data_IF_293459710469
#
_entry.id   IF_293459710469
#
_cell.length_a   1.000
_cell.length_b   1.000
_cell.length_c   1.000
_cell.angle_alpha   90.00
_cell.angle_beta   90.00
_cell.angle_gamma   90.00
#
_symmetry.space_group_name_H-M   'P 1'
#
loop_
_entity.id
_entity.type
_entity.pdbx_description
1 polymer ?
#
# COMPACT_ATOMS: atom_id res chain seq x y z
N UNK A 1 -8.91 -4.14 60.87
CA UNK A 1 -8.47 -3.01 59.68
C UNK A 1 -8.23 -3.50 58.42
N UNK A 2 -7.07 -4.64 58.65
CA UNK A 2 -7.16 -4.84 57.21
C UNK A 2 -8.44 -6.04 56.50
N UNK A 3 -8.99 -6.37 57.31
CA UNK A 3 -10.47 -7.22 56.94
C UNK A 3 -11.74 -6.61 55.80
N UNK A 4 -11.29 -5.11 56.23
CA UNK A 4 -12.57 -4.34 55.71
C UNK A 4 -11.85 -3.47 54.27
N UNK A 5 -10.90 -3.56 54.12
CA UNK A 5 -10.06 -3.43 52.77
C UNK A 5 -10.14 -4.22 51.95
N UNK A 6 -10.28 -5.62 51.98
CA UNK A 6 -10.97 -6.51 51.23
C UNK A 6 -12.07 -6.55 50.91
N UNK A 7 -13.10 -6.27 51.61
CA UNK A 7 -14.30 -6.40 51.58
C UNK A 7 -14.90 -5.34 50.43
N UNK A 8 -13.86 -4.24 50.73
CA UNK A 8 -14.41 -2.80 49.96
C UNK A 8 -13.77 -3.08 48.59
N UNK A 9 -12.63 -3.48 48.26
CA UNK A 9 -12.50 -4.02 47.12
C UNK A 9 -12.98 -4.96 46.16
N UNK A 10 -13.54 -5.82 46.93
CA UNK A 10 -14.15 -6.97 46.14
C UNK A 10 -15.74 -6.53 46.18
N UNK A 11 -16.14 -5.46 46.35
CA UNK A 11 -17.78 -5.40 46.42
C UNK A 11 -17.70 -4.13 45.29
N UNK A 12 -16.17 -3.19 45.13
CA UNK A 12 -16.20 -1.98 44.11
C UNK A 12 -16.05 -2.81 42.79
N UNK A 13 -14.99 -4.38 42.41
CA UNK A 13 -15.49 -4.92 41.39
C UNK A 13 -16.61 -5.53 41.05
N UNK A 14 -17.29 -6.15 42.26
CA UNK A 14 -18.69 -6.69 41.54
C UNK A 14 -19.49 -5.76 41.47
N UNK A 15 -19.70 -4.89 41.71
CA UNK A 15 -20.53 -3.55 41.61
C UNK A 15 -19.87 -3.03 40.27
N UNK A 16 -18.99 -2.61 39.57
CA UNK A 16 -18.54 -3.01 38.44
C UNK A 16 -18.86 -3.21 37.15
N UNK A 17 -18.31 -4.68 37.58
CA UNK A 17 -19.06 -6.13 36.65
C UNK A 17 -20.45 -5.50 36.43
N UNK A 18 -20.83 -5.50 37.68
CA UNK A 18 -23.04 -5.58 37.21
C UNK A 18 -23.34 -4.45 36.75
N UNK A 19 -22.51 -3.19 36.94
CA UNK A 19 -22.96 -2.14 36.18
C UNK A 19 -22.40 -2.13 34.80
N UNK A 20 -21.51 -2.52 34.65
CA UNK A 20 -21.05 -2.97 32.90
C UNK A 20 -21.63 -3.88 32.40
N UNK A 21 -22.10 -4.83 33.01
CA UNK A 21 -22.95 -5.60 32.63
C UNK A 21 -24.68 -5.14 32.02
N UNK A 22 -24.93 -4.45 33.55
CA UNK A 22 -26.51 -3.43 33.26
C UNK A 22 -26.85 -2.38 32.54
N UNK A 23 -25.36 -1.73 32.31
CA UNK A 23 -25.47 -0.30 31.59
C UNK A 23 -25.09 -0.92 30.17
N UNK A 24 -26.02 -0.95 29.27
CA UNK A 24 -25.79 -1.13 27.33
C UNK A 24 -25.60 0.01 27.60
N UNK A 25 -24.04 0.51 27.75
CA UNK A 25 -23.57 1.62 27.29
C UNK A 25 -22.49 1.00 25.88
N UNK A 26 -23.13 0.27 24.50
CA UNK A 26 -22.22 0.34 23.74
C UNK A 26 -20.92 0.84 23.74
N UNK A 27 -19.59 -0.16 23.67
CA UNK A 27 -18.09 0.65 23.81
C UNK A 27 -18.17 1.91 22.56
N UNK A 28 -17.76 3.20 23.09
CA UNK A 28 -17.68 4.33 22.13
C UNK A 28 -16.97 3.78 20.77
N UNK A 29 -18.23 3.47 19.42
CA UNK A 29 -18.05 2.95 18.50
C UNK A 29 -16.32 3.38 17.64
N UNK A 30 -16.01 4.33 18.20
CA UNK A 30 -14.79 5.19 18.13
C UNK A 30 -13.86 6.09 19.07
N UNK A 31 -13.30 5.11 20.16
CA UNK A 31 -12.60 5.78 21.21
C UNK A 31 -10.74 6.97 20.24
N UNK A 32 -10.58 7.71 20.71
CA UNK A 32 -10.42 8.35 20.81
C UNK A 32 -8.79 8.02 20.11
N UNK A 33 -8.28 6.72 19.97
CA UNK A 33 -6.93 6.33 19.65
C UNK A 33 -7.24 4.89 18.79
N UNK A 34 -7.96 4.81 18.19
CA UNK A 34 -8.06 3.96 17.19
C UNK A 34 -7.03 4.82 15.81
N UNK A 35 -6.68 3.96 15.16
CA UNK A 35 -6.69 4.08 13.35
C UNK A 35 -7.38 3.75 12.42
N UNK A 36 -8.01 4.10 11.69
CA UNK A 36 -9.22 3.96 10.66
C UNK A 36 -8.21 3.42 9.70
N UNK A 37 -8.62 2.39 9.30
CA UNK A 37 -7.67 1.80 7.47
C UNK A 37 -8.51 1.90 6.64
N UNK A 38 -9.57 2.72 6.69
CA UNK A 38 -10.64 2.58 6.00
C UNK A 38 -10.23 2.92 4.27
N UNK A 39 -9.41 2.94 3.76
CA UNK A 39 -8.87 2.79 2.41
C UNK A 39 -8.71 1.76 0.98
N UNK A 40 -8.20 2.10 -0.06
CA UNK A 40 -8.12 1.06 -1.11
C UNK A 40 -6.80 0.70 -1.29
N UNK A 41 -6.12 -0.04 -0.89
CA UNK A 41 -4.90 -0.74 -0.99
C UNK A 41 -4.47 -0.94 -1.70
N UNK A 42 -3.40 -0.42 -2.99
CA UNK A 42 -2.72 -0.31 -4.20
C UNK A 42 -2.36 -1.82 -4.19
N UNK A 43 -3.03 -2.06 -5.73
CA UNK A 43 -2.82 -3.21 -6.12
C UNK A 43 -1.37 -4.11 -6.07
N UNK A 44 -2.07 -5.20 -6.06
CA UNK A 44 -0.27 -6.52 -5.52
C UNK A 44 -0.56 -7.10 -7.33
N UNK A 45 0.66 -6.83 -7.08
CA UNK A 45 1.19 -7.34 -9.47
C UNK A 45 2.02 -8.50 -9.20
N UNK A 46 1.86 -9.74 -9.31
CA UNK A 46 2.56 -10.78 -8.99
C UNK A 46 2.50 -11.81 -10.13
N UNK A 47 3.39 -12.60 -10.53
CA UNK A 47 4.03 -13.98 -11.80
C UNK A 47 4.08 -15.26 -10.64
N UNK A 48 3.05 -15.84 -10.24
CA UNK A 48 3.25 -17.04 -9.17
C UNK A 48 2.60 -17.91 -9.45
N UNK A 49 3.02 -19.39 -9.57
CA UNK A 49 2.44 -20.47 -10.04
C UNK A 49 1.71 -21.59 -8.66
N UNK A 50 2.15 -20.69 -7.70
CA UNK A 50 1.91 -21.43 -6.23
C UNK A 50 1.15 -20.75 -5.38
N UNK A 51 -0.25 -21.13 -4.48
CA UNK A 51 -0.58 -20.02 -3.87
C UNK A 51 -0.16 -19.71 -2.53
N UNK A 52 0.97 -20.95 -2.45
CA UNK A 52 1.88 -20.30 -0.70
C UNK A 52 2.58 -18.82 -0.89
N UNK A 53 3.45 -18.44 -1.99
CA UNK A 53 4.15 -17.32 -2.60
C UNK A 53 3.02 -16.31 -2.22
N UNK A 54 1.71 -16.19 -3.23
CA UNK A 54 0.74 -15.41 -3.42
C UNK A 54 0.35 -15.50 -2.02
N UNK A 55 0.21 -16.04 -1.07
CA UNK A 55 -0.56 -15.96 0.00
C UNK A 55 0.36 -15.02 1.05
N UNK A 56 1.84 -14.98 0.80
CA UNK A 56 2.39 -14.72 1.73
C UNK A 56 3.25 -13.34 1.58
N UNK A 57 2.92 -13.09 -0.21
CA UNK A 57 3.18 -11.50 -0.98
C UNK A 57 1.91 -11.03 -0.29
N UNK A 58 0.62 -11.35 -0.19
CA UNK A 58 -0.44 -10.65 0.23
C UNK A 58 -0.46 -10.26 1.53
N UNK A 59 -0.20 -11.37 2.84
CA UNK A 59 0.22 -11.04 4.12
C UNK A 59 1.64 -9.60 4.14
N UNK A 60 2.43 -9.90 3.15
CA UNK A 60 3.22 -8.73 3.55
C UNK A 60 2.98 -7.28 3.14
N UNK A 61 2.48 -7.05 1.75
CA UNK A 61 1.47 -6.44 1.37
C UNK A 61 0.72 -5.66 2.47
N UNK A 62 -0.09 -5.99 2.87
CA UNK A 62 -1.38 -5.64 3.84
C UNK A 62 -0.57 -5.64 5.32
N UNK A 63 0.61 -5.98 6.02
CA UNK A 63 1.15 -5.56 6.56
C UNK A 63 1.90 -4.29 6.43
N UNK A 64 2.62 -4.32 5.30
CA UNK A 64 3.30 -2.67 4.89
C UNK A 64 2.07 -1.82 5.17
N UNK A 65 0.82 -1.69 5.11
CA UNK A 65 -0.27 -1.29 5.10
C UNK A 65 -0.54 -0.37 6.36
N UNK A 66 -1.23 -1.65 6.90
CA UNK A 66 -1.43 -1.73 8.61
C UNK A 66 -0.18 -0.70 9.26
N UNK A 67 0.97 -1.21 8.80
CA UNK A 67 2.23 0.02 9.45
C UNK A 67 2.15 1.21 9.25
N UNK A 68 1.54 1.79 8.05
CA UNK A 68 1.39 3.33 8.14
C UNK A 68 0.31 3.71 8.96
N UNK A 69 -0.46 2.99 9.74
CA UNK A 69 -1.48 3.43 11.09
C UNK A 69 -1.03 3.20 12.28
N UNK A 70 0.04 2.11 12.34
CA UNK A 70 0.68 1.50 13.20
C UNK A 70 1.45 0.12 13.16
N UNK A 71 2.84 0.49 13.71
CA UNK A 71 3.74 -0.79 13.87
C UNK A 71 3.27 -2.21 14.74
N UNK A 72 2.56 -1.43 15.57
CA UNK A 72 1.81 -2.66 17.29
C UNK A 72 0.95 -3.59 16.51
N UNK A 73 0.20 -3.26 15.58
CA UNK A 73 -0.96 -4.18 15.47
C UNK A 73 -0.74 -5.56 14.10
N UNK A 74 -1.57 -6.72 15.28
CA UNK A 74 -1.03 -8.05 14.60
C UNK A 74 -1.66 -8.91 14.11
N UNK A 75 -1.72 -9.17 12.92
CA UNK A 75 -2.42 -10.15 11.99
C UNK A 75 -3.32 -12.03 13.07
N UNK A 76 -4.43 -11.59 13.35
CA UNK A 76 -5.13 -12.72 13.64
C UNK A 76 -5.69 -12.36 14.97
N UNK A 77 -4.84 -11.13 15.51
CA UNK A 77 -5.43 -10.63 16.64
C UNK A 77 -6.68 -9.04 16.48
N UNK A 78 -5.97 -8.57 15.68
CA UNK A 78 -5.83 -6.90 15.35
C UNK A 78 -6.90 -6.78 14.31
N UNK A 79 -6.83 -7.69 13.18
CA UNK A 79 -6.97 -7.54 11.71
C UNK A 79 -6.89 -8.61 11.09
N UNK A 80 -7.45 -9.29 10.20
CA UNK A 80 -7.68 -10.15 9.66
C UNK A 80 -7.69 -9.87 7.90
N UNK A 81 -7.11 -11.27 6.95
CA UNK A 81 -7.26 -10.95 5.73
C UNK A 81 -8.26 -12.14 5.12
N UNK A 82 -9.34 -11.68 4.61
CA UNK A 82 -10.36 -12.86 3.95
C UNK A 82 -10.74 -12.37 2.38
N UNK A 83 -10.38 -13.92 1.77
CA UNK A 83 -10.91 -14.56 0.26
C UNK A 83 -12.07 -14.18 0.02
N UNK A 84 -12.46 -13.39 -1.03
CA UNK A 84 -14.26 -13.46 -1.39
C UNK A 84 -14.95 -14.50 -0.63
N UNK A 85 -14.64 -15.42 -0.57
CA UNK A 85 -15.42 -16.65 0.16
C UNK A 85 -15.55 -16.62 1.52
N UNK A 86 -14.96 -15.25 2.35
CA UNK A 86 -14.62 -15.06 3.60
C UNK A 86 -14.04 -15.92 4.57
N UNK A 87 -13.35 -16.65 4.22
CA UNK A 87 -12.19 -17.44 4.74
C UNK A 87 -10.89 -16.62 5.06
N UNK A 88 -10.28 -16.93 6.28
CA UNK A 88 -9.10 -16.04 6.34
C UNK A 88 -7.60 -16.87 5.69
N UNK A 89 -7.37 -16.13 5.06
CA UNK A 89 -6.18 -16.70 4.02
C UNK A 89 -4.96 -17.11 4.93
N UNK A 90 -4.91 -17.23 6.31
CA UNK A 90 -3.89 -17.73 6.98
C UNK A 90 -4.06 -18.86 8.18
N UNK A 91 -5.48 -19.25 7.23
CA UNK A 91 -6.28 -20.15 8.29
C UNK A 91 -6.01 -21.57 6.76
N UNK A 92 -7.03 -20.84 5.55
CA UNK A 92 -7.38 -21.61 4.36
C UNK A 92 -7.14 -20.22 3.28
N UNK A 93 -6.42 -20.77 2.31
CA UNK A 93 -5.66 -19.97 1.33
C UNK A 93 -6.53 -20.00 0.09
N UNK A 94 -7.19 -21.62 -0.21
CA UNK A 94 -7.90 -21.93 -1.21
C UNK A 94 -8.80 -20.93 -2.07
N UNK A 95 -9.52 -19.99 -1.97
CA UNK A 95 -9.72 -18.99 -2.35
C UNK A 95 -9.13 -18.14 -3.30
N UNK A 96 -7.61 -17.95 -3.08
CA UNK A 96 -6.66 -17.63 -3.99
C UNK A 96 -6.17 -18.28 -5.29
N UNK A 97 -6.77 -19.47 -5.31
CA UNK A 97 -6.37 -20.63 -6.61
C UNK A 97 -6.77 -20.03 -7.47
N UNK A 98 -7.91 -19.03 -8.02
CA UNK A 98 -8.07 -18.67 -9.06
C UNK A 98 -6.90 -18.04 -9.74
N UNK A 99 -6.23 -17.51 -8.96
CA UNK A 99 -4.60 -16.72 -9.59
C UNK A 99 -4.19 -17.61 -10.35
N UNK A 100 -3.92 -18.67 -10.04
CA UNK A 100 -3.18 -19.40 -10.67
C UNK A 100 -3.68 -20.32 -12.55
N UNK A 101 -4.33 -19.93 -13.02
CA UNK A 101 -4.61 -20.16 -14.54
C UNK A 101 -4.22 -18.52 -14.86
N UNK A 102 -3.02 -18.31 -14.60
CA UNK A 102 -2.44 -16.86 -15.14
C UNK A 102 -1.54 -17.02 -16.74
N UNK A 103 -1.68 -18.14 -17.22
CA UNK A 103 -1.08 -18.83 -18.26
C UNK A 103 -1.47 -17.85 -19.89
N UNK A 104 -2.79 -17.53 -19.36
CA UNK A 104 -3.17 -17.64 -21.08
C UNK A 104 -3.86 -16.05 -20.61
N UNK A 105 -4.54 -16.23 -19.70
CA UNK A 105 -5.35 -14.73 -19.24
C UNK A 105 -5.27 -14.19 -17.37
N UNK A 106 -4.88 -12.85 -17.86
CA UNK A 106 -4.93 -12.55 -16.19
C UNK A 106 -5.97 -12.83 -14.99
N UNK A 107 -5.03 -12.66 -14.03
CA UNK A 107 -6.07 -13.37 -13.06
C UNK A 107 -6.33 -12.51 -11.87
N UNK A 108 -7.35 -12.25 -11.59
CA UNK A 108 -7.94 -11.49 -10.73
C UNK A 108 -8.31 -11.85 -9.22
N UNK A 109 -8.46 -11.25 -7.87
CA UNK A 109 -8.65 -11.81 -7.23
C UNK A 109 -9.08 -10.53 -5.83
N UNK A 110 -10.09 -9.82 -5.25
CA UNK A 110 -9.61 -8.70 -4.11
C UNK A 110 -10.23 -9.51 -2.83
N UNK A 111 -9.18 -9.19 -1.87
CA UNK A 111 -9.01 -9.88 -0.92
C UNK A 111 -9.96 -8.39 0.40
N UNK A 112 -10.34 -8.82 1.45
CA UNK A 112 -11.09 -7.77 2.75
C UNK A 112 -9.69 -7.73 3.32
N UNK A 113 -9.59 -7.12 4.29
CA UNK A 113 -8.78 -6.55 5.53
C UNK A 113 -9.63 -6.01 6.16
N UNK A 114 -10.04 -6.74 7.56
CA UNK A 114 -11.03 -6.33 8.05
C UNK A 114 -10.46 -6.35 9.54
N UNK A 115 -10.79 -5.42 10.13
CA UNK A 115 -10.53 -4.94 11.90
C UNK A 115 -11.33 -5.83 12.49
N UNK A 116 -10.76 -6.31 13.70
CA UNK A 116 -11.61 -7.70 14.41
C UNK A 116 -12.06 -6.57 15.64
N UNK A 117 -13.04 -6.95 15.75
CA UNK A 117 -13.98 -6.30 17.06
C UNK A 117 -13.25 -6.32 18.23
N UNK A 118 -12.40 -6.88 18.30
CA UNK A 118 -11.09 -7.33 19.82
C UNK A 118 -10.30 -6.37 19.90
N UNK A 119 -9.82 -6.14 18.44
CA UNK A 119 -8.62 -4.69 18.59
C UNK A 119 -8.50 -3.85 19.29
N UNK A 120 -8.03 -3.04 19.81
CA UNK A 120 -7.67 -1.70 20.87
C UNK A 120 -6.90 -0.79 20.10
N UNK A 121 -6.81 -0.82 18.36
CA UNK A 121 -5.71 -0.51 17.66
C UNK A 121 -6.73 0.20 16.42
N UNK A 122 -7.37 -0.28 15.61
CA UNK A 122 -7.15 -0.42 14.40
C UNK A 122 -8.82 -0.77 14.72
N UNK A 123 -9.67 0.15 13.62
CA UNK A 123 -11.06 0.41 13.38
C UNK A 123 -10.88 0.14 11.71
N UNK A 124 -12.13 0.08 11.21
CA UNK A 124 -12.40 -0.17 9.52
C UNK A 124 -12.30 -1.09 8.33
N UNK A 125 -12.84 -1.02 7.61
CA UNK A 125 -11.92 -2.11 6.57
C UNK A 125 -11.28 -1.37 5.34
N UNK A 126 -10.53 -1.99 4.68
CA UNK A 126 -9.86 -1.78 2.82
C UNK A 126 -9.97 -3.34 2.54
N UNK A 127 -9.63 -2.82 1.34
CA UNK A 127 -9.62 -3.86 -0.09
C UNK A 127 -8.25 -4.16 -0.64
N UNK A 128 -8.08 -4.88 -0.98
CA UNK A 128 -6.38 -5.15 -2.00
C UNK A 128 -7.08 -6.31 -2.71
N UNK A 129 -6.45 -5.40 -3.76
CA UNK A 129 -6.89 -6.44 -5.09
C UNK A 129 -5.52 -6.69 -5.45
N UNK A 130 -5.72 -8.01 -6.15
CA UNK A 130 -4.46 -8.86 -6.44
C UNK A 130 -4.59 -9.45 -7.63
N UNK A 131 -3.23 -9.32 -9.05
CA UNK A 131 -3.47 -9.54 -10.06
C UNK A 131 -2.46 -10.02 -10.28
N UNK A 132 -2.57 -11.69 -10.85
CA UNK A 132 -1.67 -12.44 -11.42
C UNK A 132 -1.27 -12.24 -13.07
N UNK A 133 -0.24 -12.22 -13.06
CA UNK A 133 0.03 -12.62 -14.90
C UNK A 133 1.47 -12.82 -15.26
N UNK A 134 1.39 -14.03 -16.07
CA UNK A 134 2.78 -14.79 -16.52
C UNK A 134 3.64 -13.77 -17.28
N UNK A 135 3.46 -12.58 -17.68
CA UNK A 135 3.69 -11.40 -18.10
C UNK A 135 4.42 -10.68 -17.80
N UNK A 136 3.62 -10.52 -16.16
CA UNK A 136 4.77 -9.93 -14.86
C UNK A 136 5.71 -9.97 -14.92
N UNK A 137 6.69 -8.60 -15.09
CA UNK A 137 8.37 -9.12 -14.55
C UNK A 137 8.58 -7.94 -13.00
N UNK A 138 8.78 -8.28 -12.35
CA UNK A 138 8.65 -7.24 -11.02
C UNK A 138 10.61 -6.42 -11.23
N UNK A 139 11.06 -6.92 -12.28
CA UNK A 139 12.53 -6.33 -12.25
C UNK A 139 12.63 -4.90 -13.52
N UNK A 140 11.51 -5.08 -14.35
CA UNK A 140 11.20 -4.60 -14.98
C UNK A 140 10.61 -3.55 -15.22
N UNK A 141 9.22 -3.66 -14.17
CA UNK A 141 8.14 -2.87 -13.93
C UNK A 141 8.64 -1.47 -13.08
N UNK A 142 7.55 -0.32 -13.84
CA UNK A 142 8.34 0.57 -13.01
C UNK A 142 7.67 0.75 -11.85
N UNK A 143 7.96 0.91 -10.27
CA UNK A 143 7.86 1.35 -9.64
C UNK A 143 7.43 2.64 -9.12
N UNK A 144 6.50 3.36 -8.94
CA UNK A 144 5.90 4.85 -8.75
C UNK A 144 6.15 5.05 -7.47
N UNK A 145 6.34 3.81 -6.26
CA UNK A 145 6.44 4.40 -5.11
C UNK A 145 7.38 5.22 -4.81
N UNK A 146 8.65 4.70 -5.76
CA UNK A 146 10.15 5.54 -5.55
C UNK A 146 10.33 7.48 -6.41
N UNK A 147 8.94 7.65 -6.97
CA UNK A 147 9.10 8.87 -7.45
C UNK A 147 8.56 9.75 -6.12
N UNK A 148 9.30 10.41 -5.75
CA UNK A 148 9.50 11.73 -4.72
C UNK A 148 9.22 12.82 -5.17
N UNK A 149 7.65 13.33 -5.17
CA UNK A 149 7.17 14.54 -5.69
C UNK A 149 7.52 15.46 -4.71
N UNK A 150 7.24 16.58 -5.13
CA UNK A 150 7.14 17.64 -4.05
C UNK A 150 6.02 17.89 -3.71
N UNK A 151 5.55 18.69 -2.13
CA UNK A 151 4.34 19.24 -2.03
C UNK A 151 4.34 20.70 -2.24
N UNK A 152 3.34 21.01 -2.89
CA UNK A 152 3.23 22.90 -3.02
C UNK A 152 2.16 23.65 -2.52
N UNK A 153 2.52 24.78 -2.38
CA UNK A 153 1.67 25.53 -1.87
C UNK A 153 1.86 26.97 -2.74
N UNK A 154 0.74 27.37 -2.83
CA UNK A 154 0.40 28.53 -4.03
C UNK A 154 -1.18 29.08 -4.08
N UNK A 155 -1.40 30.17 -4.67
CA UNK A 155 -2.37 30.85 -4.83
C UNK A 155 -2.92 30.44 -6.05
N UNK A 156 -4.27 29.31 -5.50
CA UNK A 156 -4.45 28.84 -7.34
C UNK A 156 -6.16 29.53 -7.58
N UNK A 157 -6.34 30.68 -7.11
CA UNK A 157 -7.41 31.84 -7.42
C UNK A 157 -7.84 31.93 -8.71
N UNK A 158 -7.01 32.26 -9.46
CA UNK A 158 -6.93 32.23 -11.00
C UNK A 158 -7.28 31.56 -11.65
N UNK A 159 -7.10 29.93 -10.95
CA UNK A 159 -7.36 28.45 -12.02
C UNK A 159 -8.73 28.16 -12.19
N UNK A 160 -8.86 27.49 -13.32
CA UNK A 160 -10.10 26.75 -13.84
C UNK A 160 -9.92 25.30 -13.02
N UNK A 161 -10.93 24.92 -13.00
CA UNK A 161 -10.63 23.40 -12.73
C UNK A 161 -9.72 22.74 -13.92
N UNK A 162 -9.92 23.16 -15.13
CA UNK A 162 -9.32 22.32 -16.29
C UNK A 162 -7.76 22.79 -16.29
N UNK A 163 -7.45 23.94 -16.10
CA UNK A 163 -5.97 24.62 -15.90
C UNK A 163 -5.27 24.11 -14.97
N UNK A 164 -6.24 23.15 -13.67
CA UNK A 164 -5.88 22.88 -12.59
C UNK A 164 -5.68 21.53 -12.43
N UNK A 165 -6.13 20.75 -13.66
CA UNK A 165 -6.25 19.33 -14.18
C UNK A 165 -4.76 19.46 -15.25
N UNK A 166 -4.92 20.28 -15.86
CA UNK A 166 -3.52 20.25 -16.87
C UNK A 166 -2.18 20.26 -16.54
N UNK A 167 -2.22 21.41 -15.35
CA UNK A 167 -0.77 21.52 -14.63
C UNK A 167 -0.47 20.53 -13.89
N UNK A 168 -1.70 19.70 -12.76
CA UNK A 168 -0.91 18.25 -12.19
C UNK A 168 -0.53 17.37 -12.95
N UNK A 169 -1.73 17.79 -14.26
CA UNK A 169 -0.89 16.41 -15.43
C UNK A 169 0.61 16.60 -15.77
N UNK A 170 1.00 17.60 -16.05
CA UNK A 170 1.78 18.42 -17.12
C UNK A 170 3.27 18.09 -15.79
N UNK A 171 2.96 18.41 -14.24
CA UNK A 171 3.90 17.87 -13.03
C UNK A 171 4.24 16.66 -13.33
N UNK A 172 2.90 15.73 -12.97
CA UNK A 172 3.52 14.42 -13.11
C UNK A 172 4.12 13.67 -14.57
N UNK A 173 4.01 14.15 -15.75
CA UNK A 173 4.57 13.84 -16.76
C UNK A 173 5.63 14.37 -16.60
N UNK A 174 6.25 15.46 -15.99
CA UNK A 174 7.85 15.69 -15.93
C UNK A 174 8.58 15.26 -14.49
N UNK A 175 8.13 14.52 -14.12
CA UNK A 175 8.39 13.35 -12.98
C UNK A 175 8.60 12.05 -12.92
N UNK A 176 7.49 11.84 -14.46
CA UNK A 176 7.66 10.58 -15.06
C UNK A 176 8.86 10.37 -15.82
N UNK A 177 9.03 11.22 -16.70
CA UNK A 177 10.38 11.50 -17.59
C UNK A 177 11.55 12.01 -16.81
N UNK A 178 11.64 12.69 -15.98
CA UNK A 178 13.26 12.73 -15.27
C UNK A 178 13.61 11.38 -14.31
N UNK A 179 12.70 10.56 -14.10
CA UNK A 179 13.03 9.26 -13.36
C UNK A 179 13.21 8.43 -14.46
N UNK A 180 13.11 8.37 -15.69
CA UNK A 180 13.30 7.88 -16.71
C UNK A 180 12.61 6.83 -17.28
N UNK A 181 11.21 6.79 -16.52
CA UNK A 181 10.41 6.07 -16.52
C UNK A 181 9.13 6.45 -18.49
N UNK A 182 10.39 6.35 -19.24
CA UNK A 182 9.63 6.26 -20.48
C UNK A 182 8.97 5.00 -20.84
N UNK A 183 7.95 5.34 -21.35
CA UNK A 183 7.14 4.27 -21.93
C UNK A 183 5.93 3.81 -21.41
N UNK A 184 5.71 4.52 -20.19
CA UNK A 184 4.49 4.20 -19.22
C UNK A 184 3.77 5.06 -19.81
N UNK A 185 2.18 4.90 -19.95
CA UNK A 185 1.34 5.93 -20.61
C UNK A 185 0.05 6.31 -19.53
N UNK A 186 -0.24 7.57 -19.04
CA UNK A 186 -1.19 8.20 -18.27
C UNK A 186 -2.73 7.66 -18.91
N UNK A 187 -3.46 6.75 -17.81
CA UNK A 187 -4.55 5.91 -18.13
C UNK A 187 -4.42 4.75 -18.58
N UNK A 188 -3.76 4.49 -19.23
CA UNK A 188 -3.48 2.94 -19.40
C UNK A 188 -2.42 2.16 -18.32
N UNK A 189 -1.10 2.60 -18.06
CA UNK A 189 -0.66 1.91 -17.27
C UNK A 189 -0.33 2.73 -15.94
N UNK A 190 -0.83 4.14 -16.01
CA UNK A 190 -1.12 4.95 -14.07
C UNK A 190 -2.14 5.41 -14.16
N UNK A 191 -2.35 6.08 -13.01
CA UNK A 191 -3.49 6.99 -13.23
C UNK A 191 -3.31 8.10 -11.76
N UNK A 192 -4.02 8.95 -12.14
CA UNK A 192 -4.21 10.17 -11.22
C UNK A 192 -5.07 10.69 -10.57
N UNK A 193 -4.99 10.91 -9.38
CA UNK A 193 -6.46 11.01 -8.43
C UNK A 193 -6.48 11.66 -6.77
N UNK A 194 -7.77 12.12 -6.44
CA UNK A 194 -7.70 12.96 -5.55
C UNK A 194 -7.63 12.45 -4.33
N UNK A 195 -7.38 12.71 -3.33
CA UNK A 195 -7.48 11.87 -1.57
C UNK A 195 -7.16 10.22 -1.28
N UNK A 196 -7.89 9.98 -2.43
CA UNK A 196 -7.48 8.29 -2.40
C UNK A 196 -7.05 7.27 -3.80
N UNK A 197 -7.04 5.83 -3.33
CA UNK A 197 -6.88 5.47 -5.18
C UNK A 197 -7.88 4.90 -5.47
N UNK A 198 -8.50 5.11 -6.73
CA UNK A 198 -9.66 5.09 -6.92
C UNK A 198 -10.14 3.41 -6.92
N UNK A 199 -11.19 2.97 -6.68
CA UNK A 199 -12.14 1.76 -6.45
C UNK A 199 -11.88 0.93 -7.92
N UNK A 200 -11.41 -0.41 -7.78
CA UNK A 200 -11.77 -0.79 -9.18
C UNK A 200 -12.85 -1.60 -9.31
N UNK A 201 -13.20 -1.07 -10.65
CA UNK A 201 -14.32 -1.95 -11.66
C UNK A 201 -14.40 -3.20 -11.71
N UNK A 202 -15.14 -4.25 -10.64
CA UNK A 202 -15.54 -5.37 -10.78
C UNK A 202 -15.56 -6.33 -11.98
N UNK A 203 -16.30 -6.04 -12.69
CA UNK A 203 -15.93 -6.45 -14.29
C UNK A 203 -14.93 -6.07 -14.75
N UNK A 204 -14.22 -4.81 -15.12
CA UNK A 204 -13.52 -4.58 -15.94
C UNK A 204 -11.87 -4.63 -15.71
N UNK A 205 -11.77 -5.16 -14.28
CA UNK A 205 -10.41 -4.69 -13.36
C UNK A 205 -9.89 -3.57 -13.44
N UNK A 206 -9.91 -2.32 -14.16
CA UNK A 206 -9.63 -1.40 -14.29
C UNK A 206 -10.35 -0.90 -12.95
N UNK A 207 -8.92 0.50 -12.52
CA UNK A 207 -9.25 1.37 -11.51
C UNK A 207 -10.38 2.37 -12.32
N UNK A 208 -11.60 2.30 -11.74
CA UNK A 208 -12.15 3.75 -12.17
C UNK A 208 -11.57 4.93 -12.50
N UNK A 209 -11.57 5.72 -13.37
CA UNK A 209 -10.92 6.89 -13.83
C UNK A 209 -10.68 7.68 -12.44
N UNK A 210 -9.79 8.28 -11.74
CA UNK A 210 -10.11 8.53 -10.50
C UNK A 210 -10.27 10.22 -10.70
N UNK A 211 -11.67 10.40 -9.43
CA UNK A 211 -11.36 11.32 -9.12
C UNK A 211 -10.84 13.10 -8.82
N UNK A 212 -10.12 13.16 -10.32
CA UNK A 212 -10.22 14.79 -10.53
C UNK A 212 -11.11 15.41 -11.20
N UNK A 213 -12.21 14.84 -10.43
CA UNK A 213 -13.48 15.56 -11.00
C UNK A 213 -13.50 16.97 -10.81
N UNK A 214 -14.33 17.65 -11.55
CA UNK A 214 -14.12 19.02 -11.71
C UNK A 214 -14.96 19.50 -10.14
N UNK A 215 -15.96 18.94 -9.72
CA UNK A 215 -16.60 18.52 -8.29
C UNK A 215 -15.27 19.15 -7.37
N UNK A 216 -14.36 17.91 -7.37
CA UNK A 216 -12.97 18.30 -6.45
C UNK A 216 -12.45 19.43 -6.67
N UNK A 217 -12.04 19.57 -7.78
CA UNK A 217 -11.36 20.50 -8.37
C UNK A 217 -11.57 22.07 -8.05
N UNK A 218 -12.87 22.28 -8.46
CA UNK A 218 -13.32 23.65 -8.06
C UNK A 218 -13.78 23.74 -6.38
N UNK A 219 -13.57 22.46 -5.51
CA UNK A 219 -13.99 22.46 -4.54
C UNK A 219 -12.74 23.18 -3.72
N UNK A 220 -11.52 22.92 -4.42
CA UNK A 220 -10.27 23.14 -4.07
C UNK A 220 -9.87 24.43 -4.23
N UNK A 221 -10.34 24.81 -5.12
CA UNK A 221 -10.29 26.21 -5.50
C UNK A 221 -10.99 27.19 -5.19
N UNK A 222 -12.35 26.80 -4.68
CA UNK A 222 -13.48 27.62 -4.45
C UNK A 222 -12.64 28.68 -2.95
N UNK A 223 -12.10 28.37 -2.52
CA UNK A 223 -11.69 29.12 -1.15
C UNK A 223 -11.23 30.88 -1.04
N UNK A 224 -11.53 31.76 -0.88
CA UNK A 224 -11.90 33.16 -0.65
C UNK A 224 -11.13 33.40 0.59
N UNK A 225 -11.08 32.77 1.28
CA UNK A 225 -10.43 33.30 3.20
C UNK A 225 -9.36 31.86 3.35
N UNK A 226 -9.67 30.95 3.48
CA UNK A 226 -9.12 29.80 4.38
C UNK A 226 -8.07 29.03 3.05
N UNK A 227 -7.22 28.22 4.01
CA UNK A 227 -6.21 27.05 3.03
C UNK A 227 -7.40 25.78 2.96
N UNK A 228 -6.99 25.73 1.50
CA UNK A 228 -7.89 24.45 1.24
C UNK A 228 -6.60 22.97 0.65
N UNK A 229 -6.96 22.10 0.88
CA UNK A 229 -5.95 21.11 1.10
C UNK A 229 -6.11 20.26 -0.14
N UNK A 230 -5.23 19.75 -1.68
CA UNK A 230 -5.84 18.49 -2.23
C UNK A 230 -4.26 17.12 -2.18
N UNK A 231 -4.98 16.77 -1.61
CA UNK A 231 -3.68 14.97 -2.00
C UNK A 231 -4.06 14.51 -3.01
N UNK A 232 -3.10 14.03 -3.90
CA UNK A 232 -2.92 14.07 -5.03
C UNK A 232 -2.08 12.26 -4.88
N UNK A 233 -2.82 11.25 -5.21
CA UNK A 233 -2.62 9.98 -5.69
C UNK A 233 -1.88 9.56 -7.15
N UNK A 234 -0.88 9.31 -7.11
CA UNK A 234 -0.12 8.70 -8.57
C UNK A 234 0.10 7.05 -8.53
N UNK A 235 -0.96 6.20 -9.30
CA UNK A 235 -1.38 4.90 -8.63
C UNK A 235 -0.90 4.31 -9.88
N UNK A 236 -0.02 3.17 -9.75
CA UNK A 236 -0.74 1.59 -10.76
C UNK A 236 -1.42 1.32 -11.43
N UNK A 237 -1.78 1.48 -12.33
CA UNK A 237 -3.37 1.06 -12.83
C UNK A 237 -3.25 -0.56 -12.77
N UNK A 238 -3.89 -1.18 -12.12
CA UNK A 238 -4.31 -2.51 -11.86
C UNK A 238 -4.52 -3.06 -12.88
N UNK A 239 -4.70 -2.85 -14.17
CA UNK A 239 -4.33 -3.81 -15.38
C UNK A 239 -3.10 -4.05 -15.94
N UNK A 240 -2.17 -2.80 -15.79
CA UNK A 240 -0.80 -2.77 -16.38
C UNK A 240 0.31 -3.82 -15.39
N UNK A 241 1.44 -4.33 -16.65
CA UNK A 241 2.08 -4.99 -16.46
C UNK A 241 3.68 -4.03 -15.77
N UNK A 242 3.38 -2.80 -16.62
CA UNK A 242 4.55 -2.05 -16.76
C UNK A 242 5.14 -1.28 -15.17
N UNK A 243 3.98 -1.29 -14.56
CA UNK A 243 3.86 -0.27 -13.45
C UNK A 243 3.60 -0.58 -11.76
N UNK A 244 4.08 -0.47 -10.78
CA UNK A 244 3.29 -0.99 -9.80
C UNK A 244 3.71 0.37 -8.64
N UNK A 245 2.76 0.21 -7.41
CA UNK A 245 3.37 1.09 -6.51
C UNK A 245 2.14 2.12 -6.27
N UNK A 246 2.34 3.42 -5.75
CA UNK A 246 1.66 4.52 -5.57
C UNK A 246 3.24 5.45 -5.08
N UNK A 247 2.58 6.93 -5.60
CA UNK A 247 3.06 7.84 -4.97
C UNK A 247 2.10 9.30 -4.42
N UNK A 248 2.51 9.76 -3.50
CA UNK A 248 1.31 10.75 -2.98
C UNK A 248 2.16 12.18 -2.66
N UNK A 249 1.46 13.23 -3.36
CA UNK A 249 1.83 14.69 -2.60
C UNK A 249 0.67 15.34 -2.49
N UNK A 250 0.99 16.75 -1.95
CA UNK A 250 -0.03 17.56 -1.59
C UNK A 250 0.16 19.07 -2.35
N UNK A 251 -0.97 19.48 -2.77
CA UNK A 251 -1.35 20.65 -3.41
C UNK A 251 -2.42 21.41 -2.22
N UNK A 252 -1.38 22.97 -1.84
CA UNK A 252 -2.37 23.49 -0.65
C UNK A 252 -2.56 24.93 -2.06
N UNK A 253 -4.01 25.29 -2.12
CA UNK A 253 -4.16 26.35 -2.21
C UNK A 253 -4.20 27.70 -1.15
N UNK A 254 -3.68 28.49 -1.46
CA UNK A 254 -3.48 29.81 0.09
C UNK A 254 -3.67 31.17 -0.79
N UNK A 255 -5.37 31.31 -1.01
CA UNK A 255 -5.60 32.63 -1.27
C UNK A 255 -4.91 34.18 -0.79
N UNK A 256 -4.06 33.93 0.24
CA UNK A 256 -3.34 35.00 0.78
C UNK A 256 -1.85 34.95 0.07
N UNK A 257 -1.51 33.80 -0.53
CA UNK A 257 -0.27 33.87 -0.84
C UNK A 257 -0.05 34.96 -1.79
N UNK A 258 1.28 35.33 -2.19
CA UNK A 258 1.62 36.24 -3.19
C UNK A 258 2.05 35.49 -3.93
N UNK A 259 2.42 33.86 -3.94
CA UNK A 259 3.14 32.98 -4.95
C UNK A 259 2.34 32.73 -5.73
N UNK A 260 2.24 32.72 -6.61
CA UNK A 260 1.39 32.60 -7.85
C UNK A 260 1.81 31.05 -8.35
N UNK A 261 1.35 29.89 -8.40
CA UNK A 261 1.83 28.49 -9.38
C UNK A 261 2.49 28.69 -10.81
N UNK A 262 3.78 28.35 -10.62
CA UNK A 262 4.71 28.70 -11.69
C UNK A 262 4.26 27.84 -12.44
N UNK A 263 4.64 27.49 -14.52
CA UNK A 263 4.50 26.47 -15.00
C UNK A 263 5.20 24.82 -14.33
N UNK A 264 4.86 23.91 -14.37
CA UNK A 264 5.24 22.93 -13.95
C UNK A 264 6.59 22.77 -13.97
N UNK A 265 8.02 23.15 -13.46
CA UNK A 265 9.19 23.10 -13.10
C UNK A 265 9.91 21.87 -13.58
N UNK A 266 10.98 21.67 -14.24
CA UNK A 266 11.78 19.95 -14.49
C UNK A 266 11.83 19.94 -12.61
N UNK A 267 11.83 18.58 -12.52
CA UNK A 267 11.82 18.03 -10.96
C UNK A 267 13.51 18.23 -10.55
N UNK A 268 13.93 18.11 -9.18
CA UNK A 268 15.16 18.12 -9.30
C UNK A 268 16.00 16.18 -9.01
N UNK A 269 16.36 16.24 -9.61
CA UNK A 269 17.75 14.99 -10.08
C UNK A 269 17.17 13.88 -9.21
N UNK A 270 16.75 12.42 -9.49
CA UNK A 270 16.61 11.77 -8.31
C UNK A 270 17.59 10.91 -8.19
N UNK A 271 18.84 11.30 -8.98
CA UNK A 271 19.94 10.71 -8.38
C UNK A 271 20.71 11.52 -7.29
N UNK A 272 20.26 12.79 -6.75
CA UNK A 272 20.61 13.93 -5.97
C UNK A 272 20.10 13.18 -4.15
N UNK A 273 19.18 12.05 -4.68
CA UNK A 273 18.08 11.77 -3.46
C UNK A 273 19.31 11.07 -2.88
N UNK A 274 19.72 11.16 -1.08
CA UNK A 274 19.94 10.21 -0.19
C UNK A 274 18.80 9.38 0.24
N UNK A 275 19.12 8.36 -0.36
CA UNK A 275 17.90 7.13 -0.34
C UNK A 275 18.52 5.68 0.19
N UNK A 276 18.50 5.06 1.26
CA UNK A 276 19.12 3.68 1.76
C UNK A 276 18.20 2.79 1.05
N UNK A 277 18.56 1.93 0.50
CA UNK A 277 17.83 0.72 -0.40
C UNK A 277 18.68 -0.18 0.13
N UNK A 278 17.76 -0.66 1.30
CA UNK A 278 18.02 -2.25 1.92
C UNK A 278 17.44 -2.94 0.71
N UNK A 279 17.52 -3.83 -0.11
CA UNK A 279 17.50 -4.83 -1.06
C UNK A 279 17.26 -6.07 -0.16
N UNK A 280 16.21 -6.23 0.91
CA UNK A 280 16.10 -6.91 1.79
C UNK A 280 15.93 -8.73 1.16
N UNK A 281 15.29 -8.60 -0.07
CA UNK A 281 14.93 -9.45 -0.79
C UNK A 281 16.07 -10.71 -1.70
N UNK A 282 16.84 -9.83 -1.79
CA UNK A 282 18.22 -10.27 -2.67
C UNK A 282 19.17 -10.82 -1.86
N UNK A 283 19.21 -10.40 -0.38
CA UNK A 283 20.23 -10.92 0.46
C UNK A 283 19.97 -12.61 1.15
N UNK A 284 18.54 -13.19 0.97
CA UNK A 284 18.42 -14.29 1.19
C UNK A 284 19.10 -14.93 -0.12
N UNK A 285 18.88 -15.02 -1.07
CA UNK A 285 19.20 -15.78 -2.22
C UNK A 285 20.99 -15.93 -2.11
N UNK A 286 21.53 -15.12 -2.04
CA UNK A 286 23.23 -15.06 -2.17
C UNK A 286 23.65 -16.45 -0.91
N UNK A 287 23.10 -16.33 -0.22
CA UNK A 287 23.73 -18.02 0.56
C UNK A 287 23.43 -18.96 -0.26
N UNK A 288 22.00 -19.15 -0.64
CA UNK A 288 21.75 -20.44 -1.47
C UNK A 288 22.77 -20.56 -2.16
N UNK A 289 22.69 -19.57 -3.49
CA UNK A 289 23.67 -19.62 -4.67
C UNK A 289 25.37 -20.04 -4.42
N UNK A 290 25.77 -19.60 -3.14
CA UNK A 290 27.38 -19.26 -2.66
C UNK A 290 27.61 -20.80 -1.90
N UNK A 291 26.89 -21.34 -1.41
CA UNK A 291 27.15 -22.88 -0.56
C UNK A 291 27.33 -24.18 -1.36
N UNK A 292 26.26 -24.08 -2.40
CA UNK A 292 27.04 -25.26 -3.49
C UNK A 292 28.37 -25.02 -4.75
N UNK A 293 28.33 -24.12 -4.34
CA UNK A 293 29.83 -23.45 -5.07
C UNK A 293 30.86 -23.90 -4.26
N UNK A 294 30.98 -23.45 -3.04
CA UNK A 294 32.36 -23.34 -2.38
C UNK A 294 31.86 -25.14 -1.85
N UNK A 295 30.99 -25.81 -1.77
CA UNK A 295 30.88 -27.35 -1.36
C UNK A 295 31.65 -27.92 -2.32
N UNK A 296 31.45 -27.88 -3.58
CA UNK A 296 31.53 -28.50 -5.18
C UNK A 296 33.35 -28.20 -4.81
N UNK A 297 33.86 -27.32 -4.88
CA UNK A 297 34.95 -26.71 -4.78
C UNK A 297 35.97 -27.56 -3.70
N UNK A 298 35.42 -27.84 -2.81
CA UNK A 298 36.11 -28.58 -1.49
C UNK A 298 36.14 -29.96 -1.89
N UNK A 299 34.83 -30.70 -2.32
CA UNK A 299 35.27 -31.97 -2.70
C UNK A 299 36.17 -32.33 -3.49
N UNK A 300 36.22 -31.61 -4.99
CA UNK A 300 37.00 -31.42 -6.19
C UNK A 300 37.91 -31.69 -5.46
N UNK A 301 38.77 -30.64 -4.69
CA UNK A 301 40.13 -30.65 -3.92
C UNK A 301 40.64 -31.87 -3.47
N UNK A 302 39.74 -32.37 -2.46
CA UNK A 302 39.92 -33.60 -1.66
C UNK A 302 39.70 -34.70 -2.19
N UNK A 303 39.03 -34.67 -3.58
CA UNK A 303 39.08 -35.82 -4.16
C UNK A 303 40.45 -35.70 -5.39
N UNK A 304 40.70 -34.80 -5.52
CA UNK A 304 42.42 -34.77 -6.61
C UNK A 304 43.07 -35.41 -5.39
N UNK A 305 43.26 -34.68 -4.24
CA UNK A 305 44.30 -35.22 -3.41
C UNK A 305 44.25 -36.74 -2.91
N UNK A 306 43.37 -36.64 -2.93
CA UNK A 306 43.17 -38.62 -2.18
C UNK A 306 43.25 -39.61 -3.40
N UNK A 307 42.91 -39.07 -5.17
CA UNK A 307 43.67 -40.15 -5.91
C UNK A 307 45.19 -39.95 -6.43
N UNK A 308 45.74 -38.59 -5.81
CA UNK A 308 47.54 -38.48 -5.87
C UNK A 308 48.06 -39.57 -4.91
N UNK A 309 47.35 -39.78 -3.81
CA UNK A 309 47.88 -40.83 -2.80
C UNK A 309 48.38 -41.94 -3.57
N UNK A 310 47.27 -42.39 -4.31
CA UNK A 310 47.29 -43.98 -4.33
C UNK A 310 47.98 -44.35 -6.02
N UNK A 311 48.86 -43.68 -6.47
CA UNK A 311 49.87 -43.80 -7.06
C UNK A 311 51.08 -43.99 -6.56
#
# INVERSE_FOLDING_TARGET
MLKFLCSYVTTYWKDYKSNVIVQRIPPNPEPENYQDISDNIDVLKLNEEEVNPIRDAIIDKVKRYINKFTDKAVLGIDYQIKTPDGKDITVNASGLEPLLNNKDNLQFVTVSVNTLVTSTLLIGNAFLSIRNSSTYNPETSCDLSAIQFKNYQYNFSKFSAEQLRNWIDEDVENYMASYKNNGIDLNEDYGISANKIPDENPETHANTPGDLSDVILNEFLKVETAVSTLKLFVYSASTSDKTTGYSEYTLINDPESEIVPPDPSTPPDPNNLVVNFQHKYLSWLLPIILLPIVGLGIFLTWFIIRRHKKN
#
